data_IF_139253345504
#
_entry.id   IF_139253345504
#
_cell.length_a   1.000
_cell.length_b   1.000
_cell.length_c   1.000
_cell.angle_alpha   90.00
_cell.angle_beta   90.00
_cell.angle_gamma   90.00
#
_symmetry.space_group_name_H-M   'P 1'
#
loop_
_entity.id
_entity.type
_entity.pdbx_description
1 polymer ?
#
# COMPACT_ATOMS: atom_id res chain seq x y z
N UNK A 1 -14.35 6.07 0.96
CA UNK A 1 -13.53 4.93 1.84
C UNK A 1 -11.97 4.73 1.91
N UNK A 2 -11.76 4.59 2.66
CA UNK A 2 -9.68 4.85 3.26
C UNK A 2 -9.25 3.44 2.84
N UNK A 3 -8.58 3.26 2.02
CA UNK A 3 -8.33 2.11 2.06
C UNK A 3 -6.98 1.79 2.81
N UNK A 4 -5.69 2.99 3.43
CA UNK A 4 -5.08 2.85 3.96
C UNK A 4 -5.31 3.20 5.59
N UNK A 5 -4.74 2.09 6.44
CA UNK A 5 -5.21 1.78 7.77
C UNK A 5 -6.52 1.55 8.00
N UNK A 6 -7.29 1.19 7.35
CA UNK A 6 -8.55 0.48 7.21
C UNK A 6 -9.06 0.14 8.71
N UNK A 7 -9.59 0.22 9.73
CA UNK A 7 -10.09 -0.38 10.64
C UNK A 7 -10.61 -1.84 10.73
N UNK A 8 -11.19 -1.89 9.65
CA UNK A 8 -11.88 -3.20 9.02
C UNK A 8 -10.79 -3.94 8.76
N UNK A 9 -9.59 -3.52 7.73
CA UNK A 9 -8.33 -4.58 7.38
C UNK A 9 -7.67 -5.02 8.58
N UNK A 10 -7.73 -3.51 9.44
CA UNK A 10 -6.59 -4.23 10.44
C UNK A 10 -7.51 -5.27 11.86
N UNK A 11 -8.69 -4.72 11.94
CA UNK A 11 -8.85 -5.85 13.09
C UNK A 11 -9.24 -7.23 12.09
N UNK A 12 -9.34 -7.55 11.00
CA UNK A 12 -9.51 -8.59 10.22
C UNK A 12 -8.33 -9.55 10.34
N UNK A 13 -7.22 -8.52 10.23
CA UNK A 13 -5.84 -8.99 10.57
C UNK A 13 -5.59 -9.73 11.99
N UNK A 14 -5.96 -9.01 12.94
CA UNK A 14 -6.55 -8.93 14.48
C UNK A 14 -7.04 -10.47 14.72
N UNK A 15 -8.12 -10.64 14.12
CA UNK A 15 -8.89 -12.26 14.16
C UNK A 15 -8.36 -13.15 13.67
N UNK A 16 -7.28 -13.29 12.52
CA UNK A 16 -6.83 -14.03 11.92
C UNK A 16 -6.00 -14.83 12.39
N UNK A 17 -4.78 -13.91 13.20
CA UNK A 17 -3.82 -14.31 14.00
C UNK A 17 -4.65 -14.54 15.42
N UNK A 18 -5.90 -14.56 16.06
CA UNK A 18 -6.43 -14.90 16.85
C UNK A 18 -7.15 -16.75 16.34
N UNK A 19 -6.85 -16.98 15.07
CA UNK A 19 -7.19 -18.18 14.89
C UNK A 19 -8.98 -18.29 14.31
N UNK A 20 -9.58 -17.03 14.43
CA UNK A 20 -10.82 -16.90 14.22
C UNK A 20 -10.95 -16.68 12.44
N UNK A 21 -10.68 -17.97 12.01
CA UNK A 21 -10.58 -17.77 10.09
C UNK A 21 -11.98 -17.56 9.96
N UNK A 22 -12.98 -17.84 10.59
CA UNK A 22 -14.50 -17.45 9.73
C UNK A 22 -14.47 -16.11 9.88
N UNK A 23 -14.64 -15.82 10.95
CA UNK A 23 -14.99 -13.89 11.13
C UNK A 23 -13.75 -13.19 10.61
N UNK A 24 -12.78 -13.50 10.07
CA UNK A 24 -11.62 -12.83 9.64
C UNK A 24 -11.71 -13.31 8.27
N UNK A 25 -12.45 -14.16 7.03
CA UNK A 25 -12.54 -13.72 6.11
C UNK A 25 -14.06 -13.18 5.76
N UNK A 26 -14.85 -13.27 6.74
CA UNK A 26 -16.25 -12.06 6.44
C UNK A 26 -15.98 -11.06 6.17
N UNK A 27 -14.98 -10.45 7.25
CA UNK A 27 -14.87 -8.86 7.27
C UNK A 27 -13.79 -8.59 6.35
N UNK A 28 -12.87 -9.88 6.01
CA UNK A 28 -12.01 -9.60 4.66
C UNK A 28 -13.02 -9.45 3.45
N UNK A 29 -13.90 -10.00 3.10
CA UNK A 29 -14.90 -10.00 1.98
C UNK A 29 -15.37 -8.70 2.07
N UNK A 30 -16.40 -8.25 3.67
CA UNK A 30 -16.94 -6.95 3.45
C UNK A 30 -16.06 -5.60 3.52
N UNK A 31 -14.54 -5.50 3.64
CA UNK A 31 -13.52 -4.57 3.11
C UNK A 31 -13.49 -5.11 1.71
N UNK A 32 -13.50 -5.57 1.45
CA UNK A 32 -13.65 -5.49 -0.23
C UNK A 32 -14.19 -5.00 -1.05
N UNK A 33 -15.76 -5.79 -0.13
CA UNK A 33 -16.90 -5.09 -1.10
C UNK A 33 -16.73 -3.28 -0.92
N UNK A 34 -16.55 -2.96 0.21
CA UNK A 34 -16.76 -1.22 0.42
C UNK A 34 -15.93 -0.75 -0.50
N UNK A 35 -14.63 -1.16 -0.81
CA UNK A 35 -13.85 -1.08 -1.65
C UNK A 35 -13.87 -1.03 -3.23
N UNK A 36 -14.90 -2.00 -3.43
CA UNK A 36 -15.13 -2.16 -4.96
C UNK A 36 -16.36 -1.39 -5.03
N UNK A 37 -16.82 -0.81 -4.09
CA UNK A 37 -18.48 -0.06 -4.22
C UNK A 37 -17.96 1.70 -4.22
N UNK A 38 -16.80 1.64 -3.37
CA UNK A 38 -16.39 3.31 -3.64
C UNK A 38 -15.88 3.84 -4.38
N UNK A 39 -15.43 3.36 -5.46
CA UNK A 39 -14.50 3.58 -7.06
C UNK A 39 -13.27 3.21 -7.12
N UNK A 40 -12.49 4.77 -7.37
CA UNK A 40 -11.54 4.63 -7.89
C UNK A 40 -10.77 5.26 -6.78
N UNK A 41 -9.59 4.89 -6.16
CA UNK A 41 -8.43 5.11 -5.27
C UNK A 41 -7.54 5.34 -5.38
N UNK A 42 -6.96 5.68 -6.83
CA UNK A 42 -5.36 5.75 -6.87
C UNK A 42 -5.21 7.36 -6.87
N UNK A 43 -3.96 7.43 -6.33
CA UNK A 43 -3.40 8.80 -5.62
C UNK A 43 -2.21 8.93 -6.84
N UNK A 44 -2.44 8.54 -7.95
CA UNK A 44 -1.71 9.02 -9.45
C UNK A 44 -2.29 10.09 -9.95
N UNK A 45 -1.56 10.99 -10.07
CA UNK A 45 -1.53 12.27 -10.76
C UNK A 45 -1.90 12.42 -12.28
N UNK A 46 -1.21 11.27 -13.14
CA UNK A 46 -0.82 10.64 -14.41
C UNK A 46 -2.14 10.40 -15.13
N UNK A 47 -2.38 10.82 -16.62
CA UNK A 47 -3.41 10.70 -17.04
C UNK A 47 -3.66 9.11 -17.77
N UNK A 48 -3.99 8.23 -16.67
CA UNK A 48 -3.52 6.76 -16.81
C UNK A 48 -5.18 5.89 -16.81
N UNK A 49 -5.43 5.02 -17.97
CA UNK A 49 -6.80 4.51 -18.02
C UNK A 49 -6.87 3.16 -16.92
N UNK A 50 -5.68 2.54 -16.42
CA UNK A 50 -5.77 1.78 -15.35
C UNK A 50 -6.29 2.36 -13.93
N UNK A 51 -6.65 3.46 -14.09
CA UNK A 51 -7.23 4.19 -12.46
C UNK A 51 -8.30 3.23 -11.68
N UNK A 52 -8.43 2.93 -10.43
CA UNK A 52 -9.17 2.33 -9.67
C UNK A 52 -8.97 0.40 -9.98
N UNK A 53 -8.08 0.17 -11.16
CA UNK A 53 -7.79 -1.30 -11.13
C UNK A 53 -6.30 -1.46 -10.58
N UNK A 54 -6.45 -1.55 -9.55
CA UNK A 54 -5.62 -2.50 -8.79
C UNK A 54 -4.79 -3.51 -9.14
N UNK A 55 -5.39 -4.52 -9.79
CA UNK A 55 -4.43 -5.51 -10.54
C UNK A 55 -4.24 -5.48 -12.24
N UNK A 56 -4.57 -4.76 -12.55
CA UNK A 56 -3.68 -4.11 -13.99
C UNK A 56 -2.76 -3.14 -13.98
N UNK A 57 -2.59 -2.49 -12.47
CA UNK A 57 -1.63 -1.20 -12.45
C UNK A 57 -0.47 -1.97 -11.70
N UNK A 58 -0.68 -2.66 -10.98
CA UNK A 58 0.00 -3.92 -10.04
C UNK A 58 0.98 -4.89 -11.10
N UNK A 59 0.12 -5.59 -11.99
CA UNK A 59 0.62 -6.06 -13.32
C UNK A 59 1.67 -5.47 -13.76
N UNK A 60 1.59 -4.10 -14.31
CA UNK A 60 2.36 -3.34 -15.32
C UNK A 60 3.48 -3.19 -13.93
N UNK A 61 3.40 -2.64 -13.55
CA UNK A 61 4.43 -2.18 -12.63
C UNK A 61 5.76 -3.30 -12.31
N UNK A 62 4.56 -4.86 -11.44
CA UNK A 62 5.75 -5.29 -11.65
C UNK A 62 6.41 -5.76 -12.79
N UNK A 63 6.10 -5.73 -13.94
CA UNK A 63 6.48 -5.71 -15.56
C UNK A 63 7.60 -5.16 -15.79
N UNK A 64 7.38 -3.83 -15.51
CA UNK A 64 8.53 -2.85 -15.73
C UNK A 64 9.67 -3.29 -15.08
N UNK A 65 9.57 -3.38 -13.73
CA UNK A 65 9.98 -2.94 -12.35
C UNK A 65 11.46 -1.89 -12.21
N UNK A 66 10.57 -1.32 -13.21
CA UNK A 66 11.32 0.40 -12.85
C UNK A 66 10.77 0.95 -11.60
N UNK A 67 9.72 1.06 -11.04
CA UNK A 67 9.26 1.39 -9.75
C UNK A 67 7.64 1.07 -9.51
N UNK A 68 7.73 1.10 -7.86
CA UNK A 68 6.59 1.04 -7.56
C UNK A 68 5.31 1.67 -7.75
N UNK A 69 3.70 1.27 -7.81
CA UNK A 69 2.42 2.21 -7.97
C UNK A 69 2.76 3.08 -6.99
N UNK A 70 1.96 4.69 -7.14
CA UNK A 70 2.16 4.96 -6.13
C UNK A 70 1.16 4.97 -5.00
N UNK A 71 -0.05 4.29 -5.17
CA UNK A 71 -0.50 3.98 -4.03
C UNK A 71 0.27 2.78 -3.32
N UNK A 72 1.60 2.58 -3.25
CA UNK A 72 2.81 1.73 -2.26
C UNK A 72 3.41 2.62 -1.73
N UNK A 73 3.57 3.84 -2.43
CA UNK A 73 4.49 5.42 -1.83
C UNK A 73 4.72 5.45 -0.50
N UNK A 74 3.62 5.37 -0.18
CA UNK A 74 3.16 5.90 1.73
C UNK A 74 4.03 4.55 2.59
N UNK A 75 3.26 3.44 2.18
CA UNK A 75 3.87 2.36 2.71
C UNK A 75 5.20 2.22 3.30
N UNK A 76 5.73 2.26 1.55
CA UNK A 76 7.17 2.20 2.04
C UNK A 76 7.99 3.42 2.22
N UNK A 77 7.66 4.50 1.79
CA UNK A 77 8.13 5.62 2.57
C UNK A 77 8.06 5.84 4.15
N UNK A 78 6.98 5.49 5.22
CA UNK A 78 7.09 5.30 6.18
C UNK A 78 7.95 3.84 6.55
N UNK A 79 8.47 3.15 5.90
CA UNK A 79 9.59 2.40 6.24
C UNK A 79 10.57 3.26 5.92
N UNK A 80 11.25 3.64 5.00
CA UNK A 80 12.53 4.53 4.28
C UNK A 80 12.66 5.51 5.45
N UNK A 81 11.26 6.20 6.15
CA UNK A 81 11.26 7.35 7.01
C UNK A 81 12.07 6.62 8.43
N UNK A 82 11.43 5.18 9.04
CA UNK A 82 12.05 4.92 9.82
C UNK A 82 13.63 4.40 9.97
N UNK A 83 14.12 3.96 8.67
CA UNK A 83 15.18 3.58 8.55
C UNK A 83 16.03 4.69 8.43
N UNK A 84 15.65 6.20 7.62
CA UNK A 84 16.69 7.25 7.50
C UNK A 84 16.82 7.70 8.67
N UNK A 85 15.78 7.71 10.21
CA UNK A 85 15.64 8.12 11.42
C UNK A 85 17.43 7.51 12.69
N UNK A 86 17.50 6.07 11.80
CA UNK A 86 18.78 5.21 12.49
C UNK A 86 20.31 6.57 12.32
N UNK A 87 19.95 7.00 10.80
CA UNK A 87 21.16 7.89 11.02
C UNK A 87 20.74 9.60 10.75
N UNK A 88 20.05 9.95 11.36
CA UNK A 88 19.23 11.11 11.40
C UNK A 88 19.09 11.94 9.78
N UNK A 89 18.78 11.39 9.09
CA UNK A 89 18.41 11.50 7.86
C UNK A 89 20.00 11.49 6.91
N UNK A 90 20.97 11.41 7.28
CA UNK A 90 22.42 11.50 6.39
C UNK A 90 22.63 10.31 5.26
N UNK A 91 21.24 9.76 4.94
CA UNK A 91 21.41 8.56 3.97
C UNK A 91 21.67 9.41 2.40
N UNK A 92 21.25 10.30 2.21
CA UNK A 92 21.26 11.29 1.24
C UNK A 92 22.46 11.85 0.89
N UNK A 93 23.12 12.78 1.81
CA UNK A 93 24.22 12.88 2.31
C UNK A 93 25.76 12.06 1.65
N UNK A 94 25.33 10.95 2.45
CA UNK A 94 26.09 9.70 2.55
C UNK A 94 26.39 8.83 0.89
N UNK A 95 25.20 9.02 0.23
CA UNK A 95 24.82 9.13 -0.96
C UNK A 95 25.63 9.82 -2.09
N UNK A 96 25.47 10.82 -1.62
CA UNK A 96 25.81 11.92 -2.95
C UNK A 96 27.31 11.89 -2.43
N UNK A 97 28.41 11.62 -1.45
CA UNK A 97 29.53 11.45 -1.08
C UNK A 97 30.19 10.27 -2.04
N UNK A 98 29.74 9.64 -1.94
CA UNK A 98 30.07 7.68 -2.33
C UNK A 98 29.37 7.14 -3.10
N UNK A 99 28.78 8.01 -4.25
CA UNK A 99 28.91 7.86 -6.11
C UNK A 99 29.58 8.21 -6.75
#
# INVERSE_FOLDING_TARGET
MQIDNNPLAIQQNELDQQGKKQEAYEMKMEFLRQVRESGDHCPCKEACPHHGNCFECVTIHRGHRDHLPMCMWDMVNERLAALSHMTEGTLRQYEDEHE
#
